data_IF_681368127055
#
_entry.id   IF_681368127055
#
_cell.length_a   1.000
_cell.length_b   1.000
_cell.length_c   1.000
_cell.angle_alpha   90.00
_cell.angle_beta   90.00
_cell.angle_gamma   90.00
#
_symmetry.space_group_name_H-M   'P 1'
#
loop_
_entity.id
_entity.type
_entity.pdbx_description
1 polymer ?
#
# COMPACT_ATOMS: atom_id res chain seq x y z
N UNK A 1 -0.21 3.77 -22.16
CA UNK A 1 -1.54 4.06 -21.37
C UNK A 1 -2.97 4.03 -21.88
N UNK A 2 -3.71 3.83 -21.87
CA UNK A 2 -5.08 4.06 -22.18
C UNK A 2 -6.35 5.00 -21.48
N UNK A 3 -6.33 6.31 -21.79
CA UNK A 3 -7.89 6.49 -21.15
C UNK A 3 -8.98 6.30 -21.81
N UNK A 4 -9.94 5.67 -21.01
CA UNK A 4 -11.82 5.17 -21.11
C UNK A 4 -12.01 6.13 -20.31
N UNK A 5 -13.19 7.13 -21.97
CA UNK A 5 -14.12 7.99 -21.19
C UNK A 5 -15.19 7.38 -20.95
N UNK A 6 -15.96 8.08 -19.82
CA UNK A 6 -17.30 7.11 -19.17
C UNK A 6 -18.52 6.89 -20.40
N UNK A 7 -18.36 8.10 -21.59
CA UNK A 7 -19.10 7.63 -22.56
C UNK A 7 -18.62 6.39 -23.61
N UNK A 8 -17.18 5.78 -23.88
CA UNK A 8 -16.64 4.84 -24.45
C UNK A 8 -16.96 3.79 -23.59
N UNK A 9 -17.08 3.63 -22.29
CA UNK A 9 -17.39 2.67 -21.42
C UNK A 9 -18.89 1.80 -21.49
N UNK A 10 -19.91 2.72 -22.28
CA UNK A 10 -21.43 2.28 -22.52
C UNK A 10 -21.23 1.94 -24.16
N UNK A 11 -20.09 1.49 -24.40
CA UNK A 11 -19.79 0.32 -25.54
C UNK A 11 -19.31 -1.01 -25.15
N UNK A 12 -19.03 -1.00 -23.95
CA UNK A 12 -17.72 -2.14 -23.54
C UNK A 12 -19.00 -3.53 -23.51
N UNK A 13 -18.22 -4.46 -23.07
CA UNK A 13 -19.10 -5.47 -22.93
C UNK A 13 -19.21 -5.92 -21.36
N UNK A 14 -20.02 -5.99 -21.01
CA UNK A 14 -20.26 -6.15 -19.06
C UNK A 14 -19.84 -7.85 -18.88
N UNK A 15 -19.08 -8.23 -17.93
CA UNK A 15 -18.55 -9.30 -17.76
C UNK A 15 -18.54 -10.01 -16.61
N UNK A 16 -19.17 -10.73 -15.95
CA UNK A 16 -18.71 -11.52 -14.83
C UNK A 16 -17.61 -12.55 -14.36
N UNK A 17 -16.31 -11.96 -13.99
CA UNK A 17 -15.28 -12.72 -13.34
C UNK A 17 -15.42 -13.94 -12.60
N UNK A 18 -14.60 -15.24 -12.36
CA UNK A 18 -14.66 -15.62 -11.49
C UNK A 18 -14.18 -15.57 -9.69
N UNK A 19 -15.17 -15.36 -8.74
CA UNK A 19 -14.15 -15.00 -7.79
C UNK A 19 -13.62 -16.46 -7.36
N UNK A 20 -12.24 -16.24 -6.26
CA UNK A 20 -12.04 -17.17 -5.57
C UNK A 20 -11.64 -16.54 -4.18
N UNK A 21 -11.85 -17.60 -3.30
CA UNK A 21 -11.27 -16.91 -1.83
C UNK A 21 -9.92 -17.13 -1.74
N UNK A 22 -9.14 -15.89 -1.02
CA UNK A 22 -7.79 -15.49 -0.92
C UNK A 22 -8.04 -15.39 0.55
N UNK A 23 -7.55 -16.71 1.22
CA UNK A 23 -6.83 -16.42 2.69
C UNK A 23 -6.30 -15.75 3.35
N UNK A 24 -6.20 -14.54 4.05
CA UNK A 24 -4.63 -14.14 4.59
C UNK A 24 -5.20 -14.58 6.19
N UNK A 25 -4.25 -15.58 6.78
CA UNK A 25 -4.46 -15.83 7.78
C UNK A 25 -3.24 -15.43 8.86
N UNK A 26 -3.58 -14.88 10.16
CA UNK A 26 -2.93 -14.35 10.83
C UNK A 26 -1.80 -15.39 11.32
N UNK A 27 -0.13 -15.16 11.08
CA UNK A 27 1.10 -16.03 11.32
C UNK A 27 1.63 -15.10 12.22
N UNK A 28 1.14 -14.55 12.79
CA UNK A 28 1.65 -13.38 14.21
C UNK A 28 2.27 -13.86 15.06
N UNK A 29 2.82 -13.75 15.86
CA UNK A 29 3.46 -14.19 17.25
C UNK A 29 2.14 -15.02 18.14
N UNK A 30 1.18 -13.63 18.89
CA UNK A 30 0.15 -13.57 19.35
C UNK A 30 -1.32 -14.39 18.55
N UNK A 31 -1.48 -14.62 17.49
CA UNK A 31 -2.43 -15.95 16.90
C UNK A 31 -1.71 -17.53 17.00
N UNK A 32 -1.00 -17.95 17.21
CA UNK A 32 -0.59 -19.24 17.76
C UNK A 32 -1.81 -19.98 18.48
N UNK A 33 -2.18 -19.16 19.65
CA UNK A 33 -2.92 -20.10 20.38
C UNK A 33 -4.35 -20.20 19.51
N UNK A 34 -4.62 -19.42 18.64
CA UNK A 34 -5.40 -19.52 17.52
C UNK A 34 -5.76 -20.77 16.69
N UNK A 35 -4.64 -21.37 16.18
CA UNK A 35 -4.63 -22.17 14.89
C UNK A 35 -5.48 -23.20 14.78
N UNK A 36 -6.29 -23.49 15.58
CA UNK A 36 -7.37 -24.90 15.40
C UNK A 36 -8.25 -24.17 15.42
N UNK A 37 -8.64 -23.08 16.11
CA UNK A 37 -10.15 -22.15 15.94
C UNK A 37 -10.18 -21.67 14.49
N UNK A 38 -9.03 -21.07 13.71
CA UNK A 38 -9.01 -20.68 12.13
C UNK A 38 -8.91 -21.82 11.69
N UNK A 39 -8.29 -22.53 11.55
CA UNK A 39 -8.64 -24.18 10.82
C UNK A 39 -10.27 -23.91 10.62
N UNK A 40 -11.03 -24.42 11.69
CA UNK A 40 -12.23 -24.81 11.76
C UNK A 40 -13.20 -23.77 11.00
N UNK A 41 -12.69 -22.35 11.40
CA UNK A 41 -13.59 -21.61 10.86
C UNK A 41 -13.75 -21.70 9.55
N UNK A 42 -11.92 -21.55 8.83
CA UNK A 42 -11.65 -22.06 7.29
C UNK A 42 -12.74 -22.87 6.40
N UNK A 43 -12.13 -24.04 7.16
CA UNK A 43 -13.09 -25.19 7.05
C UNK A 43 -14.43 -25.19 7.05
N UNK A 44 -15.33 -24.82 7.84
CA UNK A 44 -16.39 -24.52 8.25
C UNK A 44 -17.01 -23.09 6.88
N UNK A 45 -16.53 -22.15 6.53
CA UNK A 45 -16.59 -21.45 5.46
C UNK A 45 -16.51 -21.97 3.97
N UNK A 46 -15.72 -22.99 4.08
CA UNK A 46 -15.52 -23.86 2.32
C UNK A 46 -16.56 -24.72 2.35
N UNK A 47 -17.30 -25.16 3.43
CA UNK A 47 -17.90 -26.50 3.01
C UNK A 47 -19.36 -25.75 3.07
N UNK A 48 -19.67 -24.29 2.95
CA UNK A 48 -20.77 -23.91 2.86
C UNK A 48 -20.73 -22.60 1.78
N UNK A 49 -19.33 -22.88 0.80
CA UNK A 49 -19.14 -21.79 -0.24
C UNK A 49 -18.26 -22.91 -1.56
N UNK A 50 -18.77 -23.70 -1.50
CA UNK A 50 -17.75 -24.71 -2.09
C UNK A 50 -16.77 -24.47 -3.86
N UNK A 51 -18.19 -23.87 -4.22
CA UNK A 51 -17.32 -22.60 -5.81
C UNK A 51 -16.39 -22.12 -5.20
N UNK A 52 -16.31 -21.26 -4.21
CA UNK A 52 -15.29 -20.42 -4.31
C UNK A 52 -14.29 -20.80 -3.55
N UNK A 53 -14.01 -22.25 -3.29
CA UNK A 53 -13.10 -23.22 -2.86
C UNK A 53 -12.20 -23.87 -3.92
N UNK A 54 -12.16 -23.89 -5.28
CA UNK A 54 -11.83 -24.56 -5.81
C UNK A 54 -10.40 -24.10 -6.93
N UNK A 55 -10.57 -22.69 -6.60
CA UNK A 55 -9.39 -22.10 -6.81
C UNK A 55 -8.75 -21.05 -5.99
N UNK A 56 -9.26 -21.43 -4.59
CA UNK A 56 -9.22 -21.15 -2.87
C UNK A 56 -6.67 -20.71 -3.28
N UNK A 57 -6.45 -19.59 -2.68
CA UNK A 57 -5.32 -19.58 -2.12
C UNK A 57 -5.39 -19.21 -0.64
N UNK A 58 -4.42 -19.41 0.11
CA UNK A 58 -4.04 -19.18 1.33
C UNK A 58 -2.62 -18.47 1.54
N UNK A 59 -2.68 -17.30 2.00
CA UNK A 59 -1.53 -16.79 2.75
C UNK A 59 -1.46 -16.41 4.25
N UNK A 60 -0.35 -16.99 4.69
CA UNK A 60 0.16 -17.27 5.53
C UNK A 60 1.05 -15.16 5.81
N UNK A 61 0.11 -14.58 7.19
CA UNK A 61 0.49 -13.44 6.85
C UNK A 61 1.45 -13.21 8.34
N UNK A 62 2.56 -12.82 8.71
CA UNK A 62 3.13 -12.41 9.42
C UNK A 62 3.96 -10.78 9.07
N UNK A 63 5.41 -11.00 9.54
CA UNK A 63 6.07 -9.65 8.94
C UNK A 63 6.44 -10.02 7.26
N UNK A 64 6.06 -11.57 6.97
CA UNK A 64 6.04 -11.57 5.94
C UNK A 64 4.98 -12.48 4.97
N UNK A 65 4.59 -12.65 3.58
CA UNK A 65 3.85 -13.15 3.14
C UNK A 65 3.99 -14.58 2.30
N UNK A 66 3.63 -15.76 2.35
CA UNK A 66 3.78 -16.87 1.72
C UNK A 66 2.59 -17.37 1.14
N UNK A 67 2.61 -17.39 0.45
CA UNK A 67 1.39 -18.22 -0.13
C UNK A 67 1.23 -19.49 -1.20
N UNK A 68 0.39 -20.41 -0.82
CA UNK A 68 0.12 -21.71 -1.36
C UNK A 68 -1.42 -21.52 -2.11
N UNK A 69 -1.06 -22.67 -2.71
CA UNK A 69 -2.71 -23.07 -3.37
C UNK A 69 -3.35 -23.70 -2.32
N UNK A 70 -4.61 -23.36 -1.95
CA UNK A 70 -5.48 -23.92 -1.02
C UNK A 70 -5.95 -25.28 -1.39
N UNK A 71 -4.87 -26.18 -1.23
CA UNK A 71 -4.91 -27.68 -1.47
C UNK A 71 -4.90 -28.72 0.17
N UNK A 72 -5.05 -30.08 -0.05
CA UNK A 72 -5.05 -30.94 0.92
C UNK A 72 -3.69 -30.90 1.97
N UNK A 73 -3.69 -30.30 2.61
CA UNK A 73 -2.33 -30.20 3.81
C UNK A 73 -1.88 -28.80 4.25
N UNK A 74 -3.19 -27.74 3.99
CA UNK A 74 -2.59 -26.45 4.33
C UNK A 74 -3.08 -26.56 5.58
N UNK A 75 -3.63 -27.06 6.59
CA UNK A 75 -4.24 -27.24 7.83
C UNK A 75 -2.89 -27.91 8.46
N UNK A 76 -2.09 -29.08 8.02
CA UNK A 76 -0.80 -29.40 8.52
C UNK A 76 0.32 -28.47 8.55
N UNK A 77 0.20 -27.59 7.00
CA UNK A 77 0.96 -26.32 6.92
C UNK A 77 0.72 -25.17 7.99
N UNK A 78 -0.42 -24.97 8.67
CA UNK A 78 -0.43 -23.84 9.30
C UNK A 78 0.02 -23.89 10.63
N UNK A 79 -0.29 -25.61 10.89
CA UNK A 79 0.07 -25.97 12.73
C UNK A 79 1.38 -26.19 12.61
N UNK A 80 2.11 -26.22 11.63
CA UNK A 80 3.84 -26.54 11.59
C UNK A 80 4.27 -25.27 11.54
N UNK A 81 4.16 -24.07 11.59
CA UNK A 81 4.43 -22.79 10.87
C UNK A 81 5.02 -21.40 12.18
N UNK A 82 6.15 -21.64 12.01
CA UNK A 82 6.90 -20.74 12.84
C UNK A 82 6.35 -19.11 12.75
N UNK A 83 5.25 -18.86 14.28
CA UNK A 83 4.72 -17.74 13.72
C UNK A 83 5.87 -16.46 15.04
N UNK A 84 5.61 -15.66 14.42
CA UNK A 84 6.83 -14.59 14.59
C UNK A 84 6.02 -13.31 14.19
N UNK A 85 6.72 -12.09 14.88
CA UNK A 85 6.59 -11.08 14.27
C UNK A 85 5.06 -10.45 14.20
N UNK A 86 4.63 -9.38 13.56
CA UNK A 86 3.01 -8.88 13.62
C UNK A 86 2.60 -8.98 12.54
N UNK A 87 1.25 -9.25 12.46
CA UNK A 87 -0.02 -9.15 11.14
C UNK A 87 0.06 -8.24 10.35
N UNK A 88 1.09 -8.20 9.25
CA UNK A 88 1.61 -7.00 8.20
C UNK A 88 0.32 -7.42 7.42
N UNK A 89 -1.21 -7.14 7.47
CA UNK A 89 -2.42 -7.28 6.23
C UNK A 89 -2.11 -6.44 5.38
N UNK A 90 -1.71 -5.19 5.29
CA UNK A 90 -1.40 -4.39 4.24
C UNK A 90 -0.34 -5.00 3.21
N UNK A 91 0.65 -5.41 3.70
CA UNK A 91 1.61 -5.67 2.34
C UNK A 91 1.21 -7.00 1.60
N UNK A 92 0.10 -7.73 2.55
CA UNK A 92 -0.27 -9.23 1.50
C UNK A 92 -1.56 -8.32 1.13
N UNK A 93 -2.18 -8.08 1.22
CA UNK A 93 -3.05 -7.42 0.41
C UNK A 93 -2.57 -6.71 -0.92
N UNK A 94 -1.48 -5.34 -0.59
CA UNK A 94 -0.79 -5.10 -2.13
C UNK A 94 -0.12 -5.88 -3.01
N UNK A 95 0.24 -6.97 -1.66
CA UNK A 95 1.17 -8.13 -2.62
C UNK A 95 0.29 -9.09 -4.07
N UNK A 96 -1.03 -9.27 -3.22
CA UNK A 96 -2.03 -9.87 -3.83
C UNK A 96 -2.79 -9.17 -4.67
N UNK A 97 -3.39 -8.00 -4.93
CA UNK A 97 -3.49 -7.05 -5.32
C UNK A 97 -2.74 -7.06 -7.12
N UNK A 98 -1.15 -6.43 -6.54
CA UNK A 98 -0.55 -6.13 -7.69
C UNK A 98 -0.43 -7.69 -8.64
N UNK A 99 0.15 -8.91 -8.21
CA UNK A 99 0.20 -9.96 -8.35
C UNK A 99 -1.13 -10.78 -9.19
N UNK A 100 -2.50 -10.64 -8.92
CA UNK A 100 -3.44 -10.52 -9.11
C UNK A 100 -3.79 -9.71 -10.79
N UNK A 101 -3.38 -8.58 -10.88
CA UNK A 101 -3.56 -7.40 -11.22
C UNK A 101 -2.39 -8.01 -12.73
N UNK A 102 -1.33 -8.77 -12.83
CA UNK A 102 -0.28 -8.79 -13.67
C UNK A 102 -0.02 -10.25 -14.24
N UNK A 103 -0.84 -11.02 -13.11
CA UNK A 103 -1.08 -11.84 -14.03
C UNK A 103 -1.99 -13.39 -14.19
N UNK A 104 -3.22 -12.69 -13.90
CA UNK A 104 -4.48 -13.16 -14.20
C UNK A 104 -5.69 -12.28 -14.81
N UNK A 105 -6.17 -12.59 -15.65
CA UNK A 105 -7.11 -12.18 -16.38
C UNK A 105 -8.77 -12.59 -16.27
N UNK A 106 -8.93 -14.17 -15.22
CA UNK A 106 -10.14 -14.48 -15.51
C UNK A 106 -10.79 -14.65 -14.27
N UNK A 107 -9.87 -14.42 -13.26
CA UNK A 107 -10.24 -14.75 -11.56
C UNK A 107 -9.91 -13.48 -10.93
N UNK A 108 -11.07 -12.98 -10.00
CA UNK A 108 -10.60 -12.70 -8.58
C UNK A 108 -10.37 -12.69 -7.61
N UNK A 109 -9.54 -12.36 -6.84
CA UNK A 109 -9.51 -12.90 -5.09
C UNK A 109 -10.89 -12.14 -4.61
N UNK A 110 -11.33 -12.40 -3.91
CA UNK A 110 -12.39 -12.29 -2.30
C UNK A 110 -11.70 -12.47 -1.16
N UNK A 111 -10.95 -11.62 -0.67
CA UNK A 111 -10.15 -11.51 0.33
C UNK A 111 -11.09 -12.06 1.96
N UNK A 112 -10.28 -12.94 2.34
CA UNK A 112 -10.94 -13.81 3.72
C UNK A 112 -9.87 -13.46 4.92
N UNK A 113 -9.49 -12.21 5.71
CA UNK A 113 -8.76 -11.94 6.42
C UNK A 113 -9.36 -12.59 7.92
N UNK A 114 -8.13 -13.76 8.00
CA UNK A 114 -8.71 -14.63 9.49
C UNK A 114 -7.83 -14.70 10.45
N UNK A 115 -8.41 -13.46 11.37
CA UNK A 115 -7.80 -13.38 13.12
C UNK A 115 -9.29 -12.94 13.30
N UNK A 116 -8.38 -13.05 15.14
CA UNK A 116 -9.86 -12.45 15.92
C UNK A 116 -9.50 -11.55 16.40
N UNK A 117 -8.01 -10.48 15.75
CA UNK A 117 -8.01 -9.19 16.31
C UNK A 117 -7.76 -8.21 15.24
N UNK A 118 -8.47 -8.17 14.59
CA UNK A 118 -8.28 -7.21 12.95
C UNK A 118 -7.79 -6.13 13.10
N UNK A 119 -7.70 -5.37 14.35
CA UNK A 119 -7.74 -3.84 15.39
C UNK A 119 -6.37 -4.20 15.02
N UNK A 120 -5.40 -4.99 15.50
CA UNK A 120 -3.96 -5.33 16.20
C UNK A 120 -3.30 -5.56 14.40
N UNK A 121 -3.69 -5.49 13.47
CA UNK A 121 -3.26 -5.54 12.13
C UNK A 121 -2.50 -4.49 11.91
N UNK A 122 -1.60 -4.88 11.11
CA UNK A 122 -0.89 -3.08 10.20
C UNK A 122 -1.51 -3.42 8.82
N UNK A 123 -2.16 -2.38 8.98
CA UNK A 123 -2.64 -2.18 7.77
C UNK A 123 -3.58 -0.48 7.78
N UNK A 124 -2.86 0.23 6.52
CA UNK A 124 -3.14 1.59 6.00
C UNK A 124 -4.81 1.66 6.04
N UNK A 125 -4.93 3.29 6.17
CA UNK A 125 -6.28 3.68 5.75
C UNK A 125 -6.53 3.88 5.11
N UNK A 126 -6.22 3.85 3.87
CA UNK A 126 -7.00 3.15 2.40
C UNK A 126 -5.56 2.45 1.37
N UNK A 127 -6.58 2.06 0.40
CA UNK A 127 -6.04 1.33 -0.48
C UNK A 127 -6.06 1.95 -2.28
N UNK A 128 -6.90 3.58 -2.15
CA UNK A 128 -7.41 4.26 -3.07
C UNK A 128 -6.17 3.93 -4.33
N UNK A 129 -4.71 4.26 -4.25
CA UNK A 129 -3.64 4.01 -5.04
C UNK A 129 -3.94 3.34 -5.94
N UNK A 130 -4.50 1.87 -5.37
CA UNK A 130 -4.38 0.47 -5.91
C UNK A 130 -6.18 0.03 -6.66
N UNK A 131 -6.62 1.30 -6.39
CA UNK A 131 -8.16 1.03 -6.75
C UNK A 131 -8.55 0.43 -8.42
N UNK A 132 -7.46 0.27 -9.33
CA UNK A 132 -7.59 0.43 -10.24
C UNK A 132 -7.14 -1.58 -10.42
N UNK A 133 -6.82 -2.06 -9.45
CA UNK A 133 -6.27 -3.78 -9.24
C UNK A 133 -7.76 -4.63 -8.95
N UNK A 134 -8.86 -3.73 -8.19
CA UNK A 134 -9.81 -4.31 -7.84
C UNK A 134 -11.47 -3.99 -8.38
N UNK A 135 -11.41 -4.24 -9.71
CA UNK A 135 -12.76 -3.58 -10.12
C UNK A 135 -13.86 -3.88 -10.04
N UNK A 136 -14.39 -5.21 -9.31
CA UNK A 136 -15.53 -5.81 -8.91
C UNK A 136 -16.32 -5.24 -7.90
N UNK A 137 -14.97 -4.81 -6.53
CA UNK A 137 -15.32 -4.55 -5.31
C UNK A 137 -14.17 -4.44 -4.42
N UNK A 138 -14.42 -3.06 -3.71
CA UNK A 138 -13.38 -2.48 -2.61
C UNK A 138 -13.46 -3.34 -1.36
N UNK A 139 -14.13 -4.36 -1.33
CA UNK A 139 -14.87 -4.92 0.07
C UNK A 139 -13.35 -6.18 0.16
N UNK A 140 -13.44 -6.62 1.38
CA UNK A 140 -12.31 -7.57 1.63
C UNK A 140 -13.64 -7.84 3.06
N UNK A 141 -13.44 -9.27 3.51
CA UNK A 141 -13.65 -9.68 4.72
C UNK A 141 -13.03 -10.44 5.95
N UNK A 142 -13.56 -10.00 7.15
CA UNK A 142 -13.24 -10.94 8.17
C UNK A 142 -14.16 -11.63 8.75
N UNK A 143 -13.30 -13.18 9.07
CA UNK A 143 -13.46 -14.25 9.12
C UNK A 143 -13.61 -14.12 10.61
N UNK A 144 -14.56 -13.83 11.54
CA UNK A 144 -15.08 -13.18 12.76
C UNK A 144 -14.57 -14.43 13.46
N UNK A 145 -14.80 -14.17 15.05
CA UNK A 145 -14.54 -15.43 16.28
C UNK A 145 -15.65 -16.55 15.73
N UNK A 146 -17.01 -16.09 15.55
CA UNK A 146 -18.37 -16.76 15.09
C UNK A 146 -18.78 -17.43 13.71
N UNK A 147 -17.40 -17.65 13.18
CA UNK A 147 -16.97 -17.94 11.95
C UNK A 147 -17.81 -16.92 10.78
N UNK A 148 -18.32 -15.76 10.84
CA UNK A 148 -19.12 -14.83 10.26
C UNK A 148 -18.19 -14.29 9.22
N UNK A 149 -18.46 -13.82 8.06
CA UNK A 149 -18.01 -13.18 7.16
C UNK A 149 -18.69 -11.43 7.70
N UNK A 150 -17.33 -10.52 7.87
CA UNK A 150 -18.18 -9.33 8.26
C UNK A 150 -17.31 -8.26 7.53
N UNK A 151 -17.72 -7.66 6.49
CA UNK A 151 -17.41 -6.59 5.98
C UNK A 151 -16.81 -5.10 6.32
N UNK A 152 -15.28 -5.37 4.90
CA UNK A 152 -14.57 -4.69 5.69
C UNK A 152 -14.24 -3.43 4.37
N UNK A 153 -13.86 -2.40 4.26
CA UNK A 153 -13.62 -1.25 3.60
C UNK A 153 -11.80 -1.21 2.82
N UNK A 154 -11.38 -1.49 1.53
CA UNK A 154 -10.18 -1.34 1.06
C UNK A 154 -10.14 0.23 0.62
N UNK A 155 -11.07 1.01 1.02
CA UNK A 155 -10.70 2.81 0.53
C UNK A 155 -11.44 3.19 1.75
N UNK A 156 -12.21 3.03 2.26
CA UNK A 156 -13.04 3.59 3.73
C UNK A 156 -12.33 2.76 4.96
N UNK A 157 -11.32 3.42 5.67
CA UNK A 157 -10.89 2.89 7.03
C UNK A 157 -10.95 1.32 6.92
N UNK A 158 -10.20 0.69 6.32
CA UNK A 158 -10.21 -1.00 6.07
C UNK A 158 -10.09 -1.62 8.04
N UNK A 159 -9.47 -1.00 8.89
CA UNK A 159 -9.40 -1.45 10.03
C UNK A 159 -11.02 -1.69 10.58
N UNK A 160 -12.38 -0.71 10.35
CA UNK A 160 -13.16 -0.79 11.06
C UNK A 160 -14.42 -1.68 10.22
N UNK A 161 -14.76 -2.46 10.44
CA UNK A 161 -15.82 -3.03 10.38
C UNK A 161 -16.82 -2.18 9.42
N UNK A 162 -17.66 -2.86 8.60
CA UNK A 162 -19.05 -2.23 7.71
C UNK A 162 -20.52 -2.23 8.87
N UNK A 163 -21.35 -1.53 8.73
CA UNK A 163 -22.61 -1.99 8.45
C UNK A 163 -23.17 -3.24 7.86
N UNK A 164 -23.80 -4.43 8.60
CA UNK A 164 -24.33 -5.41 7.89
C UNK A 164 -25.40 -4.96 7.02
N UNK A 165 -25.22 -5.63 5.79
CA UNK A 165 -26.18 -5.01 4.55
C UNK A 165 -26.48 -6.65 3.83
N UNK A 166 -27.47 -6.76 3.95
CA UNK A 166 -28.37 -8.46 3.07
C UNK A 166 -28.45 -8.25 1.40
N UNK A 167 -27.38 -8.17 0.83
CA UNK A 167 -26.79 -8.77 -0.47
C UNK A 167 -27.79 -9.95 -0.85
N UNK A 168 -28.54 -10.00 -2.18
CA UNK A 168 -28.83 -10.49 -3.25
C UNK A 168 -27.93 -11.33 -3.26
N UNK A 169 -26.38 -11.14 -3.82
CA UNK A 169 -25.40 -11.96 -3.99
C UNK A 169 -23.97 -10.94 -3.78
N UNK A 170 -22.95 -12.15 -3.11
CA UNK A 170 -22.27 -10.98 -2.32
C UNK A 170 -20.93 -10.85 -3.24
N UNK A 171 -20.70 -12.16 -4.26
CA UNK A 171 -19.49 -12.05 -4.97
C UNK A 171 -20.35 -11.90 -6.71
N UNK A 172 -21.22 -11.31 -6.99
CA UNK A 172 -21.50 -11.48 -8.91
C UNK A 172 -21.44 -10.13 -8.98
N UNK A 173 -20.16 -9.07 -8.80
CA UNK A 173 -20.06 -7.86 -9.31
C UNK A 173 -19.93 -7.86 -10.75
N UNK A 174 -20.49 -6.96 -11.75
CA UNK A 174 -19.62 -7.00 -13.30
C UNK A 174 -18.72 -6.09 -13.38
N UNK A 175 -18.20 -6.20 -14.59
CA UNK A 175 -17.24 -5.44 -14.94
C UNK A 175 -17.08 -5.29 -16.39
N UNK A 176 -16.79 -3.98 -16.72
CA UNK A 176 -16.15 -3.98 -18.21
C UNK A 176 -15.48 -4.70 -18.91
N UNK A 177 -14.95 -5.64 -19.79
CA UNK A 177 -14.05 -6.04 -20.13
C UNK A 177 -13.44 -4.71 -21.40
N UNK A 178 -12.47 -4.59 -21.58
CA UNK A 178 -11.22 -4.08 -22.59
C UNK A 178 -10.36 -5.03 -23.29
N UNK A 179 -10.45 -4.82 -24.85
CA UNK A 179 -9.35 -5.40 -25.26
C UNK A 179 -7.72 -4.31 -25.84
N UNK A 180 -7.15 -4.45 -25.08
CA UNK A 180 -6.38 -3.68 -25.80
C UNK A 180 -5.51 -4.46 -26.95
N UNK A 181 -4.24 -3.12 -27.74
CA UNK A 181 -4.34 -3.33 -29.23
C UNK A 181 -3.11 -4.53 -29.21
N UNK A 182 -2.92 -4.83 -28.35
CA UNK A 182 -1.72 -6.26 -28.09
C UNK A 182 -2.89 -7.75 -28.03
N UNK A 183 -4.50 -6.88 -27.90
CA UNK A 183 -5.04 -8.54 -27.85
C UNK A 183 -5.40 -8.62 -26.17
N UNK A 184 -5.15 -8.02 -25.12
CA UNK A 184 -4.87 -8.69 -23.87
C UNK A 184 -6.56 -8.30 -23.66
N UNK A 185 -7.03 -8.90 -22.38
CA UNK A 185 -8.32 -8.38 -21.55
C UNK A 185 -7.79 -7.31 -20.47
N UNK A 186 -8.34 -6.33 -19.92
CA UNK A 186 -8.50 -5.71 -19.25
C UNK A 186 -9.58 -5.27 -18.90
N UNK A 187 -9.55 -5.84 -17.17
CA UNK A 187 -10.92 -5.22 -16.66
C UNK A 187 -11.11 -3.82 -16.19
N UNK A 188 -12.04 -3.19 -15.81
CA UNK A 188 -12.32 -1.99 -15.37
C UNK A 188 -13.38 -2.10 -14.74
N UNK A 189 -14.24 -1.05 -13.63
CA UNK A 189 -15.42 -0.93 -13.05
C UNK A 189 -16.35 -0.34 -14.11
N UNK A 190 -17.16 -1.05 -13.75
CA UNK A 190 -18.80 -1.01 -14.67
C UNK A 190 -19.34 0.11 -14.19
N UNK A 191 -19.16 1.64 -14.32
CA UNK A 191 -19.66 2.82 -13.23
C UNK A 191 -19.19 3.95 -14.59
N UNK A 192 -19.81 5.02 -14.34
CA UNK A 192 -19.89 6.35 -14.79
C UNK A 192 -18.49 6.66 -14.71
N UNK A 193 -17.45 6.73 -14.23
CA UNK A 193 -16.61 7.35 -14.06
C UNK A 193 -15.30 6.66 -15.05
N UNK A 194 -14.52 7.45 -15.60
CA UNK A 194 -13.36 7.42 -16.41
C UNK A 194 -12.33 6.42 -15.52
N UNK A 195 -11.79 5.86 -16.59
CA UNK A 195 -10.84 4.55 -16.36
C UNK A 195 -9.32 4.83 -17.15
N UNK A 196 -7.94 4.45 -16.49
CA UNK A 196 -6.95 4.69 -17.14
C UNK A 196 -6.11 3.31 -17.17
N UNK A 197 -5.94 2.60 -18.34
CA UNK A 197 -5.79 1.24 -18.14
C UNK A 197 -3.98 1.62 -18.49
N UNK A 198 -3.07 0.91 -17.74
CA UNK A 198 -1.85 0.30 -18.32
C UNK A 198 -1.44 -0.38 -19.27
N UNK A 199 -1.10 0.19 -20.30
CA UNK A 199 -0.24 -0.76 -21.40
C UNK A 199 0.70 -1.66 -21.18
N UNK A 200 1.78 -1.53 -20.81
CA UNK A 200 2.45 -2.05 -20.22
C UNK A 200 2.95 -2.05 -18.65
N UNK A 201 3.47 -3.15 -17.94
CA UNK A 201 3.66 -3.24 -16.09
C UNK A 201 4.66 -2.34 -15.78
N UNK A 202 6.04 -2.13 -16.73
CA UNK A 202 6.97 -1.28 -16.66
C UNK A 202 6.67 -0.11 -17.44
N UNK A 203 6.47 1.34 -17.00
CA UNK A 203 6.28 2.12 -17.51
C UNK A 203 7.49 3.92 -17.50
N UNK A 204 8.66 3.45 -18.37
CA UNK A 204 9.57 4.37 -18.85
C UNK A 204 9.38 5.36 -19.74
N UNK A 205 9.41 6.91 -18.77
CA UNK A 205 8.98 7.91 -19.84
C UNK A 205 10.22 9.07 -19.98
N UNK A 206 10.87 9.20 -21.37
CA UNK A 206 12.13 10.40 -20.88
C UNK A 206 11.34 11.43 -21.02
N UNK A 207 12.47 12.41 -20.22
CA UNK A 207 11.95 13.88 -20.43
C UNK A 207 11.59 14.75 -21.40
N UNK A 208 11.75 14.28 -22.56
CA UNK A 208 11.62 14.76 -24.19
C UNK A 208 10.43 14.26 -24.17
N UNK A 209 9.68 13.45 -23.71
CA UNK A 209 8.33 13.35 -24.02
C UNK A 209 6.86 14.33 -22.86
N UNK A 210 7.64 14.54 -21.85
CA UNK A 210 6.86 15.52 -21.08
C UNK A 210 7.29 17.06 -21.29
N UNK A 211 5.66 17.49 -21.32
CA UNK A 211 5.85 18.95 -21.98
C UNK A 211 5.33 19.68 -20.85
N UNK A 212 5.18 20.65 -20.71
CA UNK A 212 4.62 21.90 -19.45
C UNK A 212 2.95 21.78 -20.09
N UNK A 213 2.20 21.47 -18.96
CA UNK A 213 0.72 21.62 -19.21
C UNK A 213 0.09 21.02 -20.02
N UNK A 214 0.19 20.05 -19.92
CA UNK A 214 -0.01 19.17 -21.10
C UNK A 214 -0.88 17.79 -20.75
N UNK A 215 -2.40 17.45 -21.23
CA UNK A 215 -2.60 16.72 -20.66
C UNK A 215 -2.37 15.13 -20.88
N UNK A 216 -1.79 14.85 -22.34
CA UNK A 216 -1.06 13.59 -22.34
C UNK A 216 0.23 13.43 -21.34
N UNK A 217 1.16 14.51 -21.36
CA UNK A 217 2.25 14.38 -20.44
C UNK A 217 1.51 13.98 -19.16
N UNK A 218 0.59 14.53 -18.47
CA UNK A 218 -0.12 14.04 -17.34
C UNK A 218 -0.49 12.87 -16.78
N UNK A 219 -1.23 12.05 -18.37
CA UNK A 219 -1.88 10.43 -18.41
C UNK A 219 -0.72 9.73 -18.41
N UNK A 220 0.90 10.46 -18.86
CA UNK A 220 1.97 9.57 -19.09
C UNK A 220 2.45 9.22 -17.38
N UNK A 221 2.06 10.34 -16.63
CA UNK A 221 2.80 10.69 -15.53
C UNK A 221 2.25 9.77 -14.37
N UNK A 222 0.82 9.48 -14.42
CA UNK A 222 -0.43 8.51 -14.23
C UNK A 222 -0.03 7.56 -14.12
N UNK A 223 0.65 7.29 -15.71
CA UNK A 223 0.93 6.01 -15.70
C UNK A 223 2.15 5.20 -14.90
N UNK A 224 3.22 6.06 -14.76
CA UNK A 224 4.61 5.58 -14.30
C UNK A 224 4.42 5.26 -12.56
N UNK A 225 3.36 6.21 -12.27
CA UNK A 225 2.80 6.54 -10.88
C UNK A 225 2.53 4.97 -10.32
N UNK A 226 1.18 4.44 -11.74
CA UNK A 226 0.69 3.51 -11.42
C UNK A 226 1.67 2.32 -11.48
N UNK A 227 2.77 2.15 -12.45
CA UNK A 227 3.83 1.20 -12.25
C UNK A 227 4.67 1.10 -11.31
N UNK A 228 4.69 2.65 -10.28
CA UNK A 228 5.92 2.44 -9.25
C UNK A 228 4.91 1.64 -8.28
N UNK A 229 3.75 1.61 -8.29
CA UNK A 229 2.93 1.07 -7.14
C UNK A 229 3.09 -0.43 -7.25
N UNK A 230 2.71 -0.96 -8.42
CA UNK A 230 2.63 -2.05 -8.86
C UNK A 230 4.24 -3.02 -8.83
N UNK A 231 5.22 -1.77 -8.89
CA UNK A 231 6.80 -2.49 -9.06
C UNK A 231 7.57 -2.02 -7.87
N UNK A 232 7.01 -1.74 -6.54
CA UNK A 232 7.58 -1.35 -5.68
C UNK A 232 9.08 -1.26 -5.24
N UNK A 233 10.06 -2.68 -5.52
CA UNK A 233 11.32 -3.19 -5.56
C UNK A 233 12.03 -2.03 -6.82
N UNK A 234 11.87 -1.53 -7.57
CA UNK A 234 11.95 -0.12 -8.52
C UNK A 234 11.69 1.06 -8.42
N UNK A 235 10.70 1.11 -7.21
CA UNK A 235 10.58 2.69 -6.99
C UNK A 235 11.16 3.51 -6.59
N UNK A 236 12.58 3.25 -5.35
CA UNK A 236 13.41 4.40 -5.49
C UNK A 236 14.48 4.70 -6.64
N UNK A 237 14.23 3.63 -7.37
CA UNK A 237 15.27 4.57 -8.57
C UNK A 237 14.66 5.20 -9.58
N UNK A 238 13.01 4.75 -9.92
CA UNK A 238 12.45 5.97 -10.33
C UNK A 238 11.42 7.23 -9.86
N UNK A 239 11.54 7.42 -8.52
CA UNK A 239 10.82 8.19 -8.10
C UNK A 239 11.32 9.53 -8.46
N UNK A 240 12.72 9.80 -8.93
CA UNK A 240 13.30 11.10 -9.18
C UNK A 240 12.90 11.92 -10.48
N UNK A 241 12.32 10.84 -11.23
CA UNK A 241 12.07 10.88 -12.41
C UNK A 241 10.71 11.81 -12.43
N UNK A 242 9.58 10.73 -11.37
CA UNK A 242 8.61 10.88 -11.61
C UNK A 242 8.43 13.09 -10.83
N UNK A 243 9.22 12.79 -9.85
CA UNK A 243 9.53 14.37 -9.54
C UNK A 243 9.84 15.62 -10.09
N UNK A 244 10.58 14.87 -11.00
CA UNK A 244 11.64 16.22 -12.45
C UNK A 244 9.99 16.31 -13.67
N UNK A 245 9.46 15.12 -13.69
CA UNK A 245 8.57 15.50 -14.65
C UNK A 245 7.74 15.97 -14.15
N UNK A 246 6.92 16.27 -13.04
CA UNK A 246 6.22 16.96 -11.88
C UNK A 246 6.43 18.60 -12.37
N UNK A 247 7.89 18.99 -12.08
CA UNK A 247 8.48 20.22 -12.40
C UNK A 247 8.37 20.51 -13.88
N UNK A 248 8.71 19.76 -15.06
CA UNK A 248 8.41 20.02 -16.36
C UNK A 248 7.25 20.73 -17.06
N UNK A 249 6.44 19.42 -16.27
CA UNK A 249 5.02 19.93 -17.13
C UNK A 249 3.98 20.56 -15.85
N UNK A 250 4.78 21.61 -15.03
CA UNK A 250 4.00 22.13 -14.13
C UNK A 250 2.36 21.09 -13.29
N UNK A 251 2.19 19.79 -13.32
CA UNK A 251 1.24 18.90 -13.06
C UNK A 251 1.72 18.21 -11.54
N UNK A 252 0.94 18.13 -10.54
CA UNK A 252 0.84 17.54 -9.16
C UNK A 252 1.25 16.10 -9.66
N UNK A 253 2.21 15.51 -8.48
CA UNK A 253 2.38 13.92 -8.46
C UNK A 253 2.13 13.93 -6.62
N UNK A 254 1.63 12.81 -6.68
CA UNK A 254 1.05 12.17 -5.01
C UNK A 254 2.97 12.41 -4.47
N UNK A 255 3.62 12.65 -4.92
CA UNK A 255 5.04 12.91 -4.25
C UNK A 255 5.34 14.39 -4.66
N UNK A 256 5.08 15.22 -5.09
CA UNK A 256 5.15 16.72 -5.37
C UNK A 256 3.91 17.71 -4.74
N UNK A 257 4.35 18.85 -4.33
CA UNK A 257 3.10 19.67 -3.79
C UNK A 257 3.96 21.01 -4.56
N UNK A 258 3.06 21.85 -4.87
CA UNK A 258 3.62 23.31 -5.14
C UNK A 258 3.15 24.25 -3.82
N UNK A 259 4.00 25.08 -3.99
CA UNK A 259 4.20 26.22 -3.13
C UNK A 259 3.89 27.27 -3.54
N UNK A 260 2.70 28.21 -2.98
CA UNK A 260 2.54 29.64 -3.38
C UNK A 260 3.24 30.99 -2.52
N UNK A 261 4.32 31.45 -3.10
CA UNK A 261 4.69 32.07 -2.31
C UNK A 261 4.41 33.75 -2.32
N UNK A 262 4.73 34.63 -1.60
CA UNK A 262 4.55 36.06 -1.42
C UNK A 262 5.68 36.36 -2.40
N UNK A 263 6.36 36.59 -2.44
CA UNK A 263 8.01 37.80 -3.15
C UNK A 263 8.62 36.61 -4.17
N UNK A 264 8.88 37.29 -5.12
CA UNK A 264 9.87 36.59 -5.89
C UNK A 264 11.46 36.40 -5.79
N UNK A 265 11.93 36.93 -4.88
CA UNK A 265 12.96 36.45 -4.45
C UNK A 265 13.03 34.95 -3.61
N UNK A 266 11.96 35.03 -2.85
CA UNK A 266 11.89 33.51 -2.09
C UNK A 266 11.25 32.33 -3.29
N UNK A 267 10.66 33.07 -4.56
CA UNK A 267 10.78 32.13 -5.68
C UNK A 267 11.93 31.71 -5.98
N UNK A 268 13.07 32.70 -6.12
CA UNK A 268 14.25 32.26 -6.80
C UNK A 268 15.16 31.20 -5.99
N UNK A 269 14.62 31.68 -4.95
CA UNK A 269 15.61 31.05 -3.61
C UNK A 269 15.29 29.68 -3.66
N UNK A 270 13.83 29.30 -3.62
CA UNK A 270 12.97 27.51 -3.43
C UNK A 270 13.27 27.18 -4.79
N UNK A 271 13.38 27.58 -5.97
CA UNK A 271 13.64 27.23 -7.61
C UNK A 271 15.59 26.82 -7.37
N UNK A 272 15.94 27.80 -6.98
CA UNK A 272 17.50 27.26 -6.58
C UNK A 272 18.09 26.02 -5.81
N UNK A 273 17.02 26.09 -4.49
CA UNK A 273 17.14 24.44 -3.61
C UNK A 273 16.38 23.57 -4.52
N UNK A 274 15.29 23.63 -4.95
CA UNK A 274 14.89 22.71 -6.30
C UNK A 274 16.05 22.14 -7.23
N UNK A 275 16.63 22.44 -7.84
CA UNK A 275 17.91 22.66 -8.55
C UNK A 275 18.87 21.84 -7.90
N UNK A 276 19.06 22.19 -6.87
CA UNK A 276 20.08 21.81 -5.62
C UNK A 276 19.65 20.30 -5.47
N UNK A 277 18.55 20.00 -5.26
CA UNK A 277 17.90 18.87 -4.50
C UNK A 277 17.86 17.65 -5.83
N UNK A 278 17.45 18.70 -7.07
CA UNK A 278 16.96 17.48 -7.88
C UNK A 278 18.81 16.74 -8.73
N UNK A 279 19.91 17.68 -8.49
CA UNK A 279 20.90 17.63 -8.83
C UNK A 279 21.86 16.50 -7.89
N UNK A 280 20.88 16.35 -6.60
CA UNK A 280 21.73 15.29 -5.72
C UNK A 280 21.40 14.18 -5.97
N UNK A 281 22.44 13.10 -4.66
CA UNK A 281 21.87 12.07 -4.48
C UNK A 281 20.94 11.49 -3.55
N UNK A 282 19.64 10.97 -3.59
CA UNK A 282 19.14 11.46 -2.60
C UNK A 282 19.48 10.31 -1.25
N UNK A 283 20.37 9.81 -1.64
CA UNK A 283 21.41 8.63 -0.55
C UNK A 283 22.31 9.89 0.25
N UNK A 284 22.52 10.59 -0.11
CA UNK A 284 23.55 12.05 0.39
C UNK A 284 23.45 13.13 0.77
N UNK A 285 21.71 13.39 0.29
CA UNK A 285 21.62 14.92 0.67
C UNK A 285 19.92 15.34 0.83
N UNK A 286 19.10 14.17 1.29
CA UNK A 286 17.90 14.14 1.21
C UNK A 286 17.17 14.25 2.74
N UNK A 287 18.51 14.09 3.96
CA UNK A 287 18.60 14.35 5.09
C UNK A 287 19.02 15.73 5.36
N UNK A 288 17.63 16.64 6.09
CA UNK A 288 18.12 17.92 6.23
C UNK A 288 19.27 17.28 6.52
N UNK A 289 20.85 18.59 6.65
CA UNK A 289 21.39 19.12 7.41
C UNK A 289 21.02 19.00 9.02
N UNK A 290 20.98 17.33 9.25
CA UNK A 290 20.81 17.69 10.95
C UNK A 290 22.12 18.45 11.26
N UNK A 291 22.01 19.91 11.32
CA UNK A 291 23.26 20.40 12.07
C UNK A 291 23.15 19.30 12.91
N UNK A 292 24.49 18.32 13.18
CA UNK A 292 24.75 17.63 14.32
C UNK A 292 25.02 18.29 15.31
N UNK A 293 23.77 18.63 16.17
CA UNK A 293 24.41 19.50 17.14
C UNK A 293 25.85 18.86 17.51
N UNK A 294 26.90 20.48 17.76
CA UNK A 294 27.95 20.22 17.92
C UNK A 294 27.91 19.23 19.75
N UNK A 295 28.34 17.66 20.08
CA UNK A 295 28.11 17.26 20.44
C UNK A 295 28.84 17.78 21.77
N UNK A 296 28.70 18.58 22.94
CA UNK A 296 29.41 19.20 23.68
C UNK A 296 30.75 18.25 24.05
N UNK A 297 32.00 18.79 23.63
CA UNK A 297 33.42 18.37 23.48
C UNK A 297 33.33 17.39 24.88
N UNK A 298 34.26 16.55 25.03
CA UNK A 298 34.56 15.52 26.33
C UNK A 298 34.82 17.05 27.18
N UNK A 299 35.71 18.06 27.12
CA UNK A 299 36.44 19.36 27.74
C UNK A 299 35.49 20.15 28.26
N UNK A 300 34.08 20.05 27.34
CA UNK A 300 33.02 20.87 28.00
C UNK A 300 31.94 20.28 29.42
N UNK A 301 31.81 18.92 29.28
CA UNK A 301 31.41 17.95 29.80
C UNK A 301 32.42 17.64 31.18
N UNK A 302 33.56 17.86 30.88
CA UNK A 302 34.50 17.60 31.98
C UNK A 302 34.83 19.19 32.97
N UNK A 303 34.12 20.16 32.52
CA UNK A 303 34.45 21.10 33.02
C UNK A 303 33.17 21.52 33.68
N UNK A 304 31.95 21.34 33.19
CA UNK A 304 30.59 21.47 34.25
C UNK A 304 30.18 20.47 35.13
N UNK A 305 31.16 18.98 34.47
CA UNK A 305 31.41 18.18 36.08
C UNK A 305 31.82 19.01 36.81
N UNK A 306 32.95 19.18 37.02
CA UNK A 306 34.31 20.15 37.66
C UNK A 306 33.35 21.35 38.19
N UNK A 307 32.30 21.92 37.26
CA UNK A 307 31.99 22.91 38.39
C UNK A 307 30.59 22.55 39.10
N UNK A 308 30.10 21.17 38.64
CA UNK A 308 29.01 20.96 39.35
C UNK A 308 29.43 20.17 40.87
N UNK A 309 30.81 19.63 40.91
CA UNK A 309 31.56 19.27 42.32
C UNK A 309 31.97 20.37 43.20
N UNK A 310 32.49 21.46 42.67
CA UNK A 310 32.83 22.45 43.04
C UNK A 310 31.66 22.56 44.20
N UNK A 311 30.52 23.36 42.93
CA UNK A 311 29.58 23.73 43.87
C UNK A 311 28.92 23.00 44.75
N UNK A 312 28.91 21.58 44.76
CA UNK A 312 28.59 20.65 45.78
C UNK A 312 29.12 20.63 47.13
N UNK A 313 30.67 20.92 46.70
CA UNK A 313 31.52 21.02 47.98
C UNK A 313 31.57 22.49 48.88
N UNK A 314 31.10 23.59 47.69
CA UNK A 314 30.97 24.80 48.15
C UNK A 314 29.88 25.05 49.23
N UNK A 315 28.69 23.93 48.72
CA UNK A 315 27.47 23.79 49.41
C UNK A 315 27.49 23.34 50.80
N UNK A 316 28.55 22.41 50.65
CA UNK A 316 28.65 21.46 51.95
C UNK A 316 29.33 22.34 52.91
N UNK A 317 30.62 22.70 52.45
CA UNK A 317 31.42 23.22 53.63
C UNK A 317 30.68 25.07 53.88
N UNK A 318 29.71 25.93 52.96
CA UNK A 318 29.22 26.30 53.72
C UNK A 318 27.57 25.91 54.82
N UNK A 319 27.18 25.05 54.51
CA UNK A 319 26.46 24.40 55.86
C UNK A 319 26.67 23.68 56.61
N UNK A 320 28.08 23.37 56.61
CA UNK A 320 29.06 23.23 57.92
C UNK A 320 29.68 24.36 58.54
N UNK A 321 29.36 25.18 58.46
CA UNK A 321 30.20 26.87 58.60
C UNK A 321 28.80 27.32 59.42
N UNK A 322 27.61 26.93 59.23
CA UNK A 322 26.69 27.00 60.13
C UNK A 322 25.73 25.92 61.06
#
# INVERSE_FOLDING_TARGET
MVYISAEKKKSLTTVTRKPYFHFLVDASQKSQPNTANNIKKITTLISNNRPLAENAQISYVNQYVNTTAFASGWEEQYENLTFEGGFFLDRAIRKTLSNNYQHNTQTYPVFVVVTDSIENAILNENFSDLAFTFPESSLFYNLDNSGVLREHSLIKNPSKQLPEVKRVCMFCESVLAYKTEDNTTVYIPANNSPSIILKKTVFDIPETEIKEKDWVSALKMQGQWNSQILHPNTSEKKWLTLVKHSFISKVMTPLTSYLVVENEAQKEMLKKKQEQALSGNKSLDLGEETQRMSEPSLIILAISFVLIVWYREKRKRRLALK
#
